data_IF_610785618653
#
_entry.id   IF_610785618653
#
_cell.length_a   1.000
_cell.length_b   1.000
_cell.length_c   1.000
_cell.angle_alpha   90.00
_cell.angle_beta   90.00
_cell.angle_gamma   90.00
#
_symmetry.space_group_name_H-M   'P 1'
#
loop_
_entity.id
_entity.type
_entity.pdbx_description
1 polymer ?
#
# COMPACT_ATOMS: atom_id res chain seq x y z
N UNK A 1 -16.74 1.08 -20.04
CA UNK A 1 -15.69 2.23 -20.57
C UNK A 1 -15.19 3.23 -20.26
N UNK A 2 -16.31 4.32 -19.98
CA UNK A 2 -16.10 5.78 -19.42
C UNK A 2 -14.83 5.82 -17.92
N UNK A 3 -15.76 4.83 -17.34
CA UNK A 3 -15.36 5.19 -15.69
C UNK A 3 -13.42 4.65 -15.43
N UNK A 4 -13.11 3.26 -16.24
CA UNK A 4 -11.75 2.49 -16.54
C UNK A 4 -10.73 4.05 -16.93
N UNK A 5 -11.33 5.09 -17.68
CA UNK A 5 -10.78 5.80 -18.32
C UNK A 5 -10.67 7.08 -17.19
N UNK A 6 -11.40 7.35 -16.75
CA UNK A 6 -11.32 8.55 -15.37
C UNK A 6 -10.28 7.89 -14.17
N UNK A 7 -10.27 6.33 -14.46
CA UNK A 7 -9.33 5.95 -13.02
C UNK A 7 -8.22 6.60 -13.51
N UNK A 8 -7.50 5.45 -14.81
CA UNK A 8 -6.28 5.49 -15.74
C UNK A 8 -5.62 6.98 -15.81
N UNK A 9 -6.83 8.01 -15.90
CA UNK A 9 -6.71 9.24 -15.74
C UNK A 9 -6.11 9.86 -14.81
N UNK A 10 -6.42 9.83 -13.35
CA UNK A 10 -6.64 9.90 -11.85
C UNK A 10 -4.72 9.29 -11.69
N UNK A 11 -4.88 8.04 -12.30
CA UNK A 11 -3.63 6.92 -11.86
C UNK A 11 -2.50 8.03 -12.92
N UNK A 12 -2.72 8.46 -14.00
CA UNK A 12 -1.35 9.10 -14.35
C UNK A 12 -1.17 10.38 -13.87
N UNK A 13 -2.40 11.94 -13.49
CA UNK A 13 -2.16 12.50 -12.95
C UNK A 13 -1.52 12.19 -11.62
N UNK A 14 -1.56 11.04 -10.56
CA UNK A 14 -0.91 10.78 -9.69
C UNK A 14 0.20 10.69 -9.58
N UNK A 15 0.75 9.66 -10.29
CA UNK A 15 2.41 9.18 -10.45
C UNK A 15 3.04 9.98 -11.61
N UNK A 16 2.68 10.80 -12.77
CA UNK A 16 3.43 11.38 -13.55
C UNK A 16 3.53 13.33 -13.71
N UNK A 17 2.25 13.48 -13.24
CA UNK A 17 1.96 14.82 -13.40
C UNK A 17 1.78 15.47 -12.27
N UNK A 18 2.23 15.00 -11.37
CA UNK A 18 1.92 15.30 -10.19
C UNK A 18 3.26 16.96 -10.06
N UNK A 19 4.09 17.06 -10.64
CA UNK A 19 4.88 17.93 -10.88
C UNK A 19 6.33 17.72 -9.80
N UNK A 20 6.43 16.59 -8.94
CA UNK A 20 6.97 15.73 -8.60
C UNK A 20 8.07 15.09 -9.27
N UNK A 21 9.73 14.95 -8.93
CA UNK A 21 11.00 15.06 -9.08
C UNK A 21 11.15 13.30 -8.46
N UNK A 22 10.67 12.05 -8.67
CA UNK A 22 11.29 10.80 -7.90
C UNK A 22 12.67 10.50 -7.50
N UNK A 23 13.40 11.37 -8.26
CA UNK A 23 15.17 11.58 -8.26
C UNK A 23 15.58 12.78 -7.11
N UNK A 24 14.40 13.60 -6.79
CA UNK A 24 15.01 14.54 -5.94
C UNK A 24 13.29 15.04 -4.91
N UNK A 25 12.84 13.75 -4.86
CA UNK A 25 11.52 14.11 -3.83
C UNK A 25 11.88 14.98 -2.67
N UNK A 26 11.06 16.17 -1.82
CA UNK A 26 10.83 16.47 -1.11
C UNK A 26 10.51 15.88 0.07
N UNK A 27 10.84 16.07 1.68
CA UNK A 27 10.31 15.26 2.77
C UNK A 27 9.11 15.38 2.32
N UNK A 28 8.73 13.70 3.04
CA UNK A 28 7.31 13.58 2.79
C UNK A 28 6.48 14.25 4.31
N UNK A 29 5.93 15.01 3.96
CA UNK A 29 4.84 15.44 4.92
C UNK A 29 3.46 15.21 5.29
N UNK A 30 3.20 14.25 4.42
CA UNK A 30 1.42 13.83 4.29
C UNK A 30 1.24 13.31 2.89
N UNK A 31 -0.04 13.24 2.59
CA UNK A 31 -0.35 12.26 1.52
C UNK A 31 -0.89 13.62 0.74
N UNK A 32 -0.25 14.02 -0.30
CA UNK A 32 0.04 14.42 -1.76
C UNK A 32 -1.56 14.61 -2.16
N UNK A 33 -1.90 16.01 -2.82
CA UNK A 33 -3.24 16.92 -3.02
C UNK A 33 -3.56 15.63 -5.27
N UNK A 34 -2.79 14.93 -5.22
CA UNK A 34 -3.20 14.23 -6.69
C UNK A 34 -3.60 12.89 -5.86
N UNK A 35 -3.52 12.25 -5.13
CA UNK A 35 -3.51 11.23 -3.80
C UNK A 35 -4.93 11.26 -3.64
N UNK A 36 -5.48 12.52 -3.16
CA UNK A 36 -6.41 12.88 -2.98
C UNK A 36 -7.79 12.89 -3.75
N UNK A 37 -6.91 13.54 -5.21
CA UNK A 37 -8.13 13.96 -6.32
C UNK A 37 -7.96 12.38 -7.01
N UNK A 38 -7.29 11.43 -6.70
CA UNK A 38 -7.34 10.60 -7.33
C UNK A 38 -8.78 9.19 -6.33
N UNK A 39 -8.71 10.03 -5.01
CA UNK A 39 -9.54 9.06 -4.15
C UNK A 39 -10.89 9.62 -4.85
N UNK A 40 -10.96 10.89 -4.99
CA UNK A 40 -12.18 11.85 -5.53
C UNK A 40 -12.42 11.23 -6.31
N UNK A 41 -12.17 10.88 -7.19
CA UNK A 41 -12.26 9.82 -8.59
C UNK A 41 -13.54 8.73 -8.13
N UNK A 42 -12.63 7.83 -7.16
CA UNK A 42 -13.52 6.82 -6.79
C UNK A 42 -14.53 6.88 -6.08
N UNK A 43 -14.93 8.07 -5.13
CA UNK A 43 -15.68 8.23 -4.83
C UNK A 43 -16.84 9.22 -5.55
N UNK A 44 -16.57 9.79 -6.58
CA UNK A 44 -17.69 9.71 -7.69
C UNK A 44 -18.26 8.45 -8.27
N UNK A 45 -17.68 7.72 -8.33
CA UNK A 45 -18.16 6.10 -8.90
C UNK A 45 -18.83 5.65 -8.03
N UNK A 46 -18.47 5.88 -6.37
CA UNK A 46 -19.18 5.22 -5.45
C UNK A 46 -20.87 5.75 -5.29
N UNK A 47 -20.74 6.91 -5.39
CA UNK A 47 -21.60 7.40 -5.48
C UNK A 47 -22.84 7.49 -6.79
N UNK A 48 -22.06 7.10 -8.00
CA UNK A 48 -22.90 6.68 -8.89
C UNK A 48 -23.64 5.81 -9.02
N UNK A 49 -23.05 4.52 -8.29
CA UNK A 49 -22.93 3.29 -8.69
C UNK A 49 -24.16 3.00 -7.31
N UNK A 50 -24.14 3.67 -6.53
CA UNK A 50 -25.00 3.13 -4.90
C UNK A 50 -26.22 4.16 -5.32
N UNK A 51 -26.04 5.02 -5.89
CA UNK A 51 -27.15 5.64 -6.66
C UNK A 51 -28.39 4.87 -7.61
N UNK A 52 -27.53 4.27 -8.59
CA UNK A 52 -28.37 3.76 -9.75
C UNK A 52 -28.02 2.24 -9.49
N UNK A 53 -27.33 1.45 -8.90
CA UNK A 53 -27.13 -0.09 -8.76
C UNK A 53 -26.78 -0.40 -7.51
N UNK A 54 -27.02 -0.13 -6.12
CA UNK A 54 -26.76 -0.26 -4.99
C UNK A 54 -26.18 -1.65 -4.66
N UNK A 55 -26.73 -2.99 -5.07
CA UNK A 55 -26.79 -4.38 -5.64
C UNK A 55 -25.34 -4.78 -5.49
N UNK A 56 -24.57 -4.19 -7.04
CA UNK A 56 -22.75 -4.00 -7.63
C UNK A 56 -22.38 -3.43 -7.14
N UNK A 57 -22.43 -2.35 -6.37
CA UNK A 57 -21.44 -1.65 -5.69
C UNK A 57 -20.09 -2.25 -5.11
N UNK A 58 -20.39 -3.44 -4.68
CA UNK A 58 -18.46 -4.15 -4.25
C UNK A 58 -17.87 -4.93 -5.40
N UNK A 59 -19.20 -5.83 -6.07
CA UNK A 59 -18.43 -6.00 -7.41
C UNK A 59 -17.85 -4.43 -7.83
N UNK A 60 -18.16 -3.76 -8.41
CA UNK A 60 -17.75 -2.70 -9.42
C UNK A 60 -16.57 -1.97 -8.81
N UNK A 61 -17.13 -1.13 -7.41
CA UNK A 61 -15.54 -0.79 -6.88
C UNK A 61 -14.40 -1.98 -6.46
N UNK A 62 -14.76 -3.45 -6.43
CA UNK A 62 -13.53 -4.20 -6.09
C UNK A 62 -12.58 -4.49 -7.64
N UNK A 63 -13.29 -4.70 -8.60
CA UNK A 63 -12.99 -4.81 -9.98
C UNK A 63 -12.11 -3.11 -10.25
N UNK A 64 -12.47 -2.15 -9.85
CA UNK A 64 -12.29 -1.03 -10.14
C UNK A 64 -10.77 -0.66 -9.00
N UNK A 65 -10.49 -1.34 -8.19
CA UNK A 65 -9.76 -1.03 -6.76
C UNK A 65 -8.40 -1.48 -7.54
N UNK A 66 -9.37 -3.07 -8.10
CA UNK A 66 -8.36 -4.13 -8.89
C UNK A 66 -7.53 -3.56 -9.72
N UNK A 67 -8.69 -2.80 -10.86
CA UNK A 67 -7.73 -2.78 -12.23
C UNK A 67 -7.26 -0.91 -12.28
N UNK A 68 -7.00 -0.46 -10.73
CA UNK A 68 -7.14 0.97 -10.42
C UNK A 68 -4.86 0.31 -10.12
N UNK A 69 -4.78 -0.89 -9.08
CA UNK A 69 -3.62 -1.21 -8.60
C UNK A 69 -2.56 -1.55 -9.53
N UNK A 70 -3.11 -2.00 -10.91
CA UNK A 70 -2.87 -2.75 -11.86
C UNK A 70 -2.39 -1.77 -12.57
N UNK A 71 -2.94 -0.47 -12.94
CA UNK A 71 -2.34 0.44 -13.39
C UNK A 71 -1.38 1.28 -12.96
N UNK A 72 -1.13 1.77 -11.61
CA UNK A 72 -0.73 2.05 -10.93
C UNK A 72 1.12 1.07 -11.37
N UNK A 73 0.55 -0.09 -11.57
CA UNK A 73 1.87 -1.01 -11.58
C UNK A 73 2.26 -0.59 -12.89
N UNK A 74 1.23 -1.07 -13.92
CA UNK A 74 1.48 -0.59 -15.46
C UNK A 74 2.69 0.61 -15.60
N UNK A 75 1.51 1.78 -15.26
CA UNK A 75 2.26 3.24 -15.81
C UNK A 75 3.32 3.07 -14.88
N UNK A 76 4.12 2.63 -13.69
CA UNK A 76 5.37 2.85 -13.05
C UNK A 76 6.60 1.84 -14.07
N UNK A 77 5.64 0.43 -14.83
CA UNK A 77 6.77 -0.15 -14.98
C UNK A 77 6.92 0.53 -16.76
N UNK A 78 5.95 1.12 -17.22
CA UNK A 78 6.34 1.60 -18.49
C UNK A 78 7.15 2.95 -18.50
N UNK A 79 7.43 3.54 -17.27
CA UNK A 79 7.91 4.85 -17.23
C UNK A 79 9.42 4.30 -16.40
N UNK A 80 9.79 3.36 -15.66
CA UNK A 80 10.57 2.86 -15.13
C UNK A 80 11.84 3.80 -15.57
N UNK A 81 12.59 4.18 -16.84
CA UNK A 81 13.30 4.24 -17.68
C UNK A 81 13.37 5.74 -17.99
N UNK A 82 12.06 6.23 -17.44
CA UNK A 82 11.74 7.64 -17.88
C UNK A 82 11.85 9.04 -16.66
N UNK A 83 10.34 8.68 -16.02
CA UNK A 83 9.86 9.07 -15.31
C UNK A 83 10.71 8.94 -13.57
N UNK A 84 10.55 7.52 -13.55
CA UNK A 84 11.52 6.88 -12.35
C UNK A 84 12.51 6.38 -12.86
N UNK A 85 13.66 6.83 -13.98
CA UNK A 85 14.74 6.83 -14.00
C UNK A 85 15.62 6.65 -12.47
N UNK A 86 15.33 7.69 -11.76
CA UNK A 86 15.70 7.54 -10.07
C UNK A 86 14.40 7.65 -9.01
N UNK A 87 14.49 6.57 -8.23
CA UNK A 87 13.76 6.89 -7.14
C UNK A 87 14.44 7.23 -6.22
N UNK A 88 14.38 7.89 -5.29
CA UNK A 88 15.43 8.60 -4.00
C UNK A 88 14.44 8.21 -2.82
N UNK A 89 15.08 7.79 -1.76
CA UNK A 89 14.55 7.45 -0.61
C UNK A 89 12.73 8.18 -0.24
N UNK A 90 13.21 9.37 -0.27
CA UNK A 90 12.27 10.33 -0.26
C UNK A 90 10.70 9.99 -1.11
N UNK A 91 10.93 9.69 -2.09
CA UNK A 91 10.39 9.30 -3.34
C UNK A 91 9.74 7.84 -3.48
N UNK A 92 10.61 7.08 -2.53
CA UNK A 92 10.01 5.87 -1.82
C UNK A 92 8.97 5.67 -0.63
N UNK A 93 9.69 6.53 0.02
CA UNK A 93 8.73 6.59 1.63
C UNK A 93 7.27 7.55 1.21
N UNK A 94 7.27 8.56 0.00
CA UNK A 94 5.98 9.05 -0.28
C UNK A 94 4.88 8.21 -1.14
N UNK A 95 5.54 7.39 -1.90
CA UNK A 95 4.87 6.54 -2.17
C UNK A 95 4.27 5.19 -1.57
N UNK A 96 4.87 4.62 -0.76
CA UNK A 96 4.35 3.72 0.32
C UNK A 96 3.65 4.52 1.60
N UNK A 97 3.96 5.54 1.51
CA UNK A 97 3.17 6.18 2.29
C UNK A 97 1.26 5.80 1.79
N UNK A 98 1.37 6.84 0.60
CA UNK A 98 0.11 7.16 -0.62
C UNK A 98 -0.59 5.96 -0.67
N UNK A 99 0.29 4.53 -0.91
CA UNK A 99 -0.36 3.36 -1.43
C UNK A 99 -0.78 2.57 0.31
N UNK A 100 -0.26 2.78 1.46
CA UNK A 100 -1.04 2.29 2.67
C UNK A 100 -2.19 3.40 2.71
N UNK A 101 -2.16 4.64 2.54
CA UNK A 101 -3.41 5.29 2.31
C UNK A 101 -4.60 4.93 1.39
N UNK A 102 -4.43 4.86 0.54
CA UNK A 102 -5.26 3.94 -0.57
C UNK A 102 -5.88 2.51 0.02
N UNK A 103 -4.92 1.42 0.52
CA UNK A 103 -4.83 0.32 1.14
C UNK A 103 -6.02 0.25 2.55
N UNK A 104 -5.92 1.45 3.02
CA UNK A 104 -6.58 1.48 4.34
C UNK A 104 -8.10 1.76 4.18
N UNK A 105 -8.23 3.15 3.17
CA UNK A 105 -9.62 3.25 2.46
C UNK A 105 -10.41 2.61 1.91
N UNK A 106 -9.40 1.84 1.50
CA UNK A 106 -10.30 1.10 0.28
C UNK A 106 -10.39 -0.75 0.64
N UNK A 107 -9.77 -0.59 1.69
CA UNK A 107 -9.47 -1.62 2.31
C UNK A 107 -10.90 -3.27 2.39
N UNK A 108 -12.44 -1.97 2.67
CA UNK A 108 -13.04 -3.25 2.06
C UNK A 108 -13.23 -4.00 0.74
N UNK A 109 -12.51 -3.18 -0.72
CA UNK A 109 -12.77 -3.39 -2.04
C UNK A 109 -11.59 -4.12 -2.28
N UNK A 110 -10.92 -3.80 -1.34
CA UNK A 110 -9.49 -4.87 -1.84
C UNK A 110 -9.98 -6.83 -1.97
N UNK A 111 -9.67 -7.06 -3.59
CA UNK A 111 -10.01 -8.51 -4.18
C UNK A 111 -8.56 -8.58 -3.76
N UNK A 112 -8.36 -10.35 -3.82
CA UNK A 112 -6.67 -10.84 -3.73
C UNK A 112 -6.06 -10.19 -4.81
N UNK A 113 -6.67 -9.93 -5.91
CA UNK A 113 -5.91 -9.94 -7.05
C UNK A 113 -5.43 -8.55 -6.91
N UNK A 114 -5.90 -7.71 -6.29
CA UNK A 114 -5.47 -6.39 -6.18
C UNK A 114 -4.38 -6.27 -5.27
N UNK A 115 -4.87 -6.85 -3.90
CA UNK A 115 -3.53 -7.05 -2.89
C UNK A 115 -2.23 -7.68 -3.28
N UNK A 116 -2.12 -8.73 -4.60
CA UNK A 116 -1.27 -9.60 -5.05
C UNK A 116 -0.09 -8.07 -5.76
N UNK A 117 -1.13 -7.54 -6.97
CA UNK A 117 -0.38 -6.64 -7.44
C UNK A 117 0.29 -5.81 -6.64
N UNK A 118 -0.71 -5.01 -5.51
CA UNK A 118 -0.05 -4.00 -4.81
C UNK A 118 1.09 -4.31 -4.16
N UNK A 119 1.07 -5.82 -3.68
CA UNK A 119 2.89 -6.28 -3.10
C UNK A 119 3.88 -6.18 -4.41
N UNK A 120 3.42 -6.20 -5.63
CA UNK A 120 4.44 -6.63 -6.55
C UNK A 120 4.29 -5.29 -7.12
N UNK A 121 3.68 -4.14 -7.14
CA UNK A 121 4.38 -2.84 -7.14
C UNK A 121 5.12 -2.26 -5.89
N UNK A 122 4.75 -2.79 -4.49
CA UNK A 122 5.98 -2.26 -3.59
C UNK A 122 6.95 -3.21 -3.72
N UNK A 123 6.92 -4.47 -4.22
CA UNK A 123 8.50 -4.93 -4.46
C UNK A 123 9.49 -4.19 -5.35
N UNK A 124 9.02 -3.61 -6.36
CA UNK A 124 8.97 -3.64 -7.96
C UNK A 124 9.71 -1.80 -7.36
N UNK A 125 9.10 -0.77 -6.80
CA UNK A 125 9.31 0.53 -6.07
C UNK A 125 10.54 -0.06 -5.09
N UNK A 126 10.77 -1.18 -4.74
CA UNK A 126 11.72 -1.04 -3.22
C UNK A 126 13.54 -1.54 -4.14
N UNK A 127 12.89 -2.55 -5.22
CA UNK A 127 13.82 -2.76 -6.01
C UNK A 127 14.10 -1.73 -7.08
N UNK A 128 13.67 -0.48 -7.33
CA UNK A 128 13.88 0.89 -8.21
C UNK A 128 15.04 1.65 -7.00
N UNK A 129 14.62 1.73 -5.97
CA UNK A 129 14.81 2.49 -5.15
C UNK A 129 16.25 2.08 -4.54
N UNK A 130 16.47 0.45 -4.39
CA UNK A 130 17.86 0.09 -4.30
C UNK A 130 18.63 0.34 -5.45
N UNK A 131 18.20 0.03 -6.56
CA UNK A 131 19.09 0.34 -7.81
C UNK A 131 19.70 1.81 -7.73
N UNK A 132 18.57 2.81 -7.35
CA UNK A 132 18.69 4.57 -7.36
C UNK A 132 20.08 5.03 -6.62
N UNK A 133 20.03 4.77 -5.30
CA UNK A 133 20.92 4.12 -4.03
C UNK A 133 22.24 3.83 -4.39
N UNK A 134 22.98 2.86 -5.27
CA UNK A 134 23.51 2.19 -5.61
C UNK A 134 24.34 3.37 -6.57
N UNK A 135 23.46 4.05 -7.86
CA UNK A 135 24.04 4.59 -8.59
C UNK A 135 24.48 5.96 -8.10
N UNK A 136 23.89 6.43 -7.19
CA UNK A 136 24.66 7.82 -6.51
C UNK A 136 26.08 7.36 -5.67
N UNK A 137 26.34 6.51 -5.18
CA UNK A 137 27.82 6.28 -5.19
C UNK A 137 28.92 5.64 -5.88
N UNK A 138 28.49 6.00 -7.25
CA UNK A 138 29.14 5.53 -7.96
C UNK A 138 30.47 6.99 -8.42
N UNK A 139 29.40 8.22 -7.96
CA UNK A 139 30.29 9.53 -8.67
C UNK A 139 30.63 10.54 -7.21
N UNK A 140 30.94 9.50 -6.02
CA UNK A 140 31.40 10.38 -5.04
C UNK A 140 32.61 9.64 -4.16
N UNK A 141 34.01 10.11 -4.85
CA UNK A 141 35.41 9.81 -4.02
C UNK A 141 35.18 11.20 -3.28
N UNK A 142 34.85 10.90 -1.48
CA UNK A 142 34.85 11.42 -0.88
C UNK A 142 33.56 12.18 -0.53
N UNK A 143 32.12 11.14 0.39
CA UNK A 143 31.96 11.54 1.76
C UNK A 143 31.05 10.22 1.66
N UNK A 144 31.44 9.97 3.21
CA UNK A 144 31.00 8.67 4.10
C UNK A 144 29.77 8.46 3.99
N UNK A 145 28.60 8.54 2.96
CA UNK A 145 27.59 8.20 2.66
C UNK A 145 27.35 6.37 2.76
N UNK A 146 26.80 6.04 3.80
CA UNK A 146 26.87 4.62 3.80
C UNK A 146 25.51 4.53 2.49
N UNK A 147 25.60 3.28 1.69
CA UNK A 147 24.73 2.99 0.53
C UNK A 147 23.21 2.14 1.58
N UNK A 148 22.29 2.91 1.47
CA UNK A 148 21.10 2.61 2.10
C UNK A 148 20.66 1.46 1.36
N UNK A 149 20.18 0.37 2.31
CA UNK A 149 20.16 -0.66 2.44
C UNK A 149 18.25 -1.34 2.23
N UNK A 150 18.07 -1.77 1.56
CA UNK A 150 16.49 -2.16 1.11
C UNK A 150 15.72 -2.47 2.12
N UNK A 151 16.44 -2.84 3.80
CA UNK A 151 15.65 -2.75 4.80
C UNK A 151 15.78 -1.41 5.31
N UNK A 152 16.52 -0.90 5.49
CA UNK A 152 16.58 0.98 5.86
C UNK A 152 15.91 1.04 5.04
N UNK A 153 15.48 1.28 3.60
CA UNK A 153 14.33 1.86 2.89
C UNK A 153 13.00 1.64 3.59
N UNK A 154 12.90 0.41 3.55
CA UNK A 154 11.46 -0.58 4.37
C UNK A 154 11.17 0.27 5.69
N UNK A 155 12.50 0.57 6.60
CA UNK A 155 11.79 1.00 8.03
C UNK A 155 12.18 2.68 7.70
N UNK A 156 12.24 3.22 6.85
CA UNK A 156 12.00 4.49 6.58
C UNK A 156 10.41 5.11 6.20
N UNK A 157 10.19 3.97 5.42
CA UNK A 157 9.13 4.70 4.79
C UNK A 157 7.53 3.99 5.74
N UNK A 158 8.17 3.27 7.04
CA UNK A 158 7.10 2.28 8.22
C UNK A 158 6.99 3.71 8.87
N UNK A 159 8.38 4.45 9.49
CA UNK A 159 8.62 5.73 9.96
C UNK A 159 7.49 6.39 9.67
N UNK A 160 7.83 7.13 8.26
CA UNK A 160 6.66 7.73 7.48
C UNK A 160 5.26 7.56 8.17
N UNK A 161 4.58 6.62 7.89
CA UNK A 161 3.50 6.06 8.05
C UNK A 161 2.70 5.98 9.15
N UNK A 162 3.84 6.01 10.18
CA UNK A 162 3.29 5.29 11.84
C UNK A 162 3.57 6.82 12.17
N UNK A 163 3.90 7.83 11.62
CA UNK A 163 4.06 9.47 11.81
C UNK A 163 2.79 10.18 11.46
N UNK A 164 1.92 9.82 10.02
CA UNK A 164 1.29 10.59 9.37
C UNK A 164 0.26 9.95 8.82
N UNK A 165 -0.31 8.71 8.62
CA UNK A 165 -1.28 7.89 8.22
C UNK A 165 -2.14 8.43 8.63
N UNK A 166 -2.39 8.23 10.44
CA UNK A 166 -3.85 8.54 10.99
C UNK A 166 -4.15 9.91 10.89
N UNK A 167 -3.48 10.73 10.87
CA UNK A 167 -2.97 12.19 10.82
C UNK A 167 -3.96 12.77 9.33
N UNK A 168 -3.14 12.12 8.25
CA UNK A 168 -3.85 12.18 6.97
C UNK A 168 -5.03 11.43 6.68
N UNK A 169 -5.37 10.50 7.07
CA UNK A 169 -6.46 10.00 7.33
C UNK A 169 -8.19 10.56 7.91
N UNK A 170 -7.75 11.26 9.32
CA UNK A 170 -8.45 12.06 9.95
C UNK A 170 -8.64 13.61 9.12
N UNK A 171 -7.23 13.93 8.39
CA UNK A 171 -7.48 15.47 7.31
C UNK A 171 -8.82 14.64 6.38
N UNK A 172 -8.42 13.71 5.51
CA UNK A 172 -9.40 13.49 4.69
C UNK A 172 -11.09 12.64 4.47
N UNK A 173 -10.97 12.55 6.38
CA UNK A 173 -12.27 11.78 6.10
C UNK A 173 -13.60 11.91 5.53
N UNK A 174 -14.02 13.53 5.49
CA UNK A 174 -15.32 13.89 4.81
C UNK A 174 -14.92 13.54 3.62
N UNK A 175 -13.61 13.29 2.87
CA UNK A 175 -13.91 13.16 1.32
C UNK A 175 -13.98 11.73 1.49
N UNK A 176 -13.59 10.83 1.78
CA UNK A 176 -13.57 9.55 1.81
C UNK A 176 -14.30 8.56 2.79
N UNK A 177 -15.88 9.02 3.58
CA UNK A 177 -16.37 8.97 4.32
C UNK A 177 -17.29 7.24 3.69
N UNK A 178 -17.12 7.31 2.30
CA UNK A 178 -18.50 6.60 2.06
C UNK A 178 -17.80 5.31 1.63
N UNK A 179 -16.16 5.34 1.90
CA UNK A 179 -15.62 4.19 1.95
C UNK A 179 -15.45 3.32 3.26
N UNK A 180 -15.73 4.69 4.24
CA UNK A 180 -15.29 4.01 5.44
C UNK A 180 -16.59 3.77 7.01
N UNK A 181 -18.54 4.46 5.81
CA UNK A 181 -19.34 4.39 6.89
C UNK A 181 -19.42 2.89 7.52
N UNK A 182 -18.84 1.71 7.04
CA UNK A 182 -19.31 0.42 7.31
C UNK A 182 -18.57 -0.10 8.70
N UNK A 183 -17.71 0.83 9.69
CA UNK A 183 -17.18 0.42 10.56
C UNK A 183 -17.69 1.08 11.88
N UNK A 184 -18.61 0.05 12.39
CA UNK A 184 -19.20 0.58 14.01
C UNK A 184 -17.45 1.17 14.84
N UNK A 185 -18.11 2.40 15.03
CA UNK A 185 -17.08 3.36 16.11
C UNK A 185 -16.83 2.89 17.26
N UNK A 186 -16.27 1.64 17.61
CA UNK A 186 -15.36 0.89 18.33
C UNK A 186 -14.30 0.00 18.29
N UNK A 187 -13.36 0.17 17.19
CA UNK A 187 -12.24 -0.98 17.18
C UNK A 187 -10.98 0.04 17.06
N UNK A 188 -10.12 -0.18 17.89
CA UNK A 188 -8.70 0.37 17.75
C UNK A 188 -8.39 -0.50 16.82
N UNK A 189 -7.22 -0.08 15.85
CA UNK A 189 -6.65 -1.15 15.01
C UNK A 189 -5.75 -2.34 15.82
N UNK A 190 -5.62 -3.17 15.98
CA UNK A 190 -4.93 -4.36 15.89
C UNK A 190 -4.20 -4.50 14.50
N UNK A 191 -3.97 -3.79 13.65
CA UNK A 191 -3.66 -4.12 12.38
C UNK A 191 -2.31 -3.55 12.07
N UNK A 192 -1.39 -3.60 12.51
CA UNK A 192 0.11 -3.36 12.35
C UNK A 192 1.07 -4.47 12.22
N UNK A 193 0.01 -5.60 11.94
CA UNK A 193 1.28 -6.94 12.03
C UNK A 193 1.11 -7.49 11.00
N UNK A 194 0.04 -7.22 9.83
CA UNK A 194 0.25 -8.59 9.37
C UNK A 194 0.35 -8.41 7.83
N UNK A 195 0.66 -7.09 7.11
CA UNK A 195 1.61 -6.56 6.07
C UNK A 195 3.09 -7.49 5.91
N UNK A 196 3.40 -7.21 7.10
CA UNK A 196 4.81 -7.69 7.22
C UNK A 196 5.43 -9.01 7.98
N UNK A 197 4.28 -9.75 8.30
CA UNK A 197 4.90 -10.76 8.63
C UNK A 197 4.82 -12.12 7.31
N UNK A 198 4.12 -11.83 6.03
CA UNK A 198 4.56 -12.39 5.09
C UNK A 198 5.80 -12.30 4.69
N UNK A 199 7.11 -11.54 4.94
CA UNK A 199 8.15 -11.98 4.61
C UNK A 199 8.93 -12.77 5.67
N UNK A 200 8.55 -13.09 6.90
CA UNK A 200 9.41 -13.81 7.73
C UNK A 200 8.91 -15.71 7.71
N UNK A 201 9.05 -16.20 6.95
CA UNK A 201 9.50 -17.29 6.66
C UNK A 201 10.57 -17.95 7.03
N UNK A 202 10.34 -18.77 8.04
CA UNK A 202 11.24 -20.11 8.10
C UNK A 202 13.08 -19.49 8.19
N UNK A 203 12.90 -19.44 9.77
CA UNK A 203 13.99 -19.81 10.79
C UNK A 203 14.02 -19.65 12.01
N UNK A 204 13.55 -21.02 12.59
CA UNK A 204 13.81 -21.50 14.09
C UNK A 204 12.20 -22.44 14.36
N UNK A 205 12.32 -23.54 13.84
CA UNK A 205 11.74 -24.80 14.32
C UNK A 205 12.95 -26.03 14.98
N UNK A 206 13.42 -25.22 16.57
CA UNK A 206 13.75 -26.97 17.03
C UNK A 206 13.72 -26.19 18.89
N UNK A 207 13.20 -27.27 18.68
CA UNK A 207 13.12 -27.50 20.59
C UNK A 207 11.83 -27.21 21.53
N UNK A 208 11.10 -28.14 21.43
CA UNK A 208 9.96 -27.71 22.95
C UNK A 208 9.32 -29.53 22.65
N UNK A 209 10.30 -30.50 23.52
CA UNK A 209 9.70 -31.58 24.39
C UNK A 209 8.49 -31.57 25.14
N UNK A 210 7.60 -32.00 24.55
CA UNK A 210 6.27 -32.53 25.02
C UNK A 210 6.32 -33.38 25.88
N UNK A 211 6.58 -32.95 27.58
CA UNK A 211 6.65 -34.65 28.22
C UNK A 211 5.25 -34.82 28.80
N UNK A 212 4.79 -35.90 28.37
CA UNK A 212 3.37 -35.98 28.91
C UNK A 212 3.25 -36.70 30.13
N UNK A 213 2.50 -36.61 30.80
CA UNK A 213 1.68 -36.70 32.07
C UNK A 213 0.14 -36.24 32.27
N UNK A 214 -1.04 -37.24 32.48
CA UNK A 214 -1.93 -37.40 33.28
C UNK A 214 -3.09 -38.17 32.63
N UNK A 215 -3.04 -39.17 32.69
CA UNK A 215 -4.30 -40.14 32.72
C UNK A 215 -5.58 -40.03 33.42
N UNK A 216 -6.53 -40.49 33.14
CA UNK A 216 -8.17 -41.20 33.43
C UNK A 216 -9.25 -40.28 33.15
N UNK A 217 -10.28 -41.17 32.85
CA UNK A 217 -11.31 -41.40 32.31
C UNK A 217 -12.31 -41.81 30.98
N UNK A 218 -12.49 -42.92 31.71
CA UNK A 218 -13.65 -44.18 31.55
C UNK A 218 -14.04 -44.12 30.44
N UNK A 219 -14.60 -44.90 29.62
CA UNK A 219 -15.44 -45.45 28.71
C UNK A 219 -16.21 -46.22 28.66
N UNK A 220 -17.47 -46.01 28.95
CA UNK A 220 -18.39 -47.28 28.95
C UNK A 220 -19.45 -47.29 27.30
N UNK A 221 -19.78 -47.96 26.75
CA UNK A 221 -20.38 -48.05 25.49
C UNK A 221 -21.69 -48.99 25.90
N UNK A 222 -22.92 -48.77 25.29
CA UNK A 222 -23.79 -49.72 25.24
C UNK A 222 -24.77 -49.18 23.92
N UNK A 223 -24.99 -50.30 23.06
CA UNK A 223 -26.14 -50.08 21.70
C UNK A 223 -24.96 -50.07 20.51
#
# INVERSE_FOLDING_TARGET
MSQARYVRTGATNYLLDAGLQWGGAPAVKGVRDPAVELMHTLVTVHAEVFAGCEPLLDKTLGILVEGLIDTLLSLFLEHKDTNFKLLDANGYCQLMLELEYFETILNQYFTSGASESLKSLQGILLEKATESCLRESDDDDKHQGGTISPDELIALAQQCSSELLQSELERTRINTACFMESFPLEFAPESVKVAYASFRGSMDASNGVFMGAQAVGSTQRWR
#
